data_IF_757386694257
#
_entry.id   IF_757386694257
#
_cell.length_a   1.000
_cell.length_b   1.000
_cell.length_c   1.000
_cell.angle_alpha   90.00
_cell.angle_beta   90.00
_cell.angle_gamma   90.00
#
_symmetry.space_group_name_H-M   'P 1'
#
loop_
_entity.id
_entity.type
_entity.pdbx_description
1 polymer ?
#
# COMPACT_ATOMS: atom_id res chain seq x y z
N UNK A 1 7.35 -17.18 -13.61
CA UNK A 1 8.04 -17.11 -14.48
C UNK A 1 9.50 -18.09 -14.65
N UNK A 2 10.09 -18.10 -15.88
CA UNK A 2 11.01 -19.19 -15.71
C UNK A 2 12.05 -18.31 -15.18
N UNK A 3 13.15 -20.22 -15.21
CA UNK A 3 14.88 -19.72 -14.07
C UNK A 3 15.20 -18.55 -14.80
N UNK A 4 15.30 -19.09 -16.49
CA UNK A 4 16.41 -18.33 -17.51
C UNK A 4 16.20 -17.13 -17.21
N UNK A 5 14.51 -17.10 -17.00
CA UNK A 5 13.67 -15.71 -17.69
C UNK A 5 13.85 -14.58 -16.27
N UNK A 6 14.21 -15.19 -15.54
CA UNK A 6 14.34 -14.62 -13.91
C UNK A 6 15.80 -14.25 -13.76
N UNK A 7 16.72 -14.68 -14.13
CA UNK A 7 17.80 -14.68 -14.02
C UNK A 7 18.40 -13.82 -15.17
N UNK A 8 17.80 -13.68 -16.37
CA UNK A 8 18.22 -12.19 -17.16
C UNK A 8 17.74 -10.94 -16.91
N UNK A 9 15.95 -11.06 -15.90
CA UNK A 9 15.64 -9.81 -15.93
C UNK A 9 16.35 -9.20 -14.43
N UNK A 10 17.17 -10.22 -13.05
CA UNK A 10 18.19 -9.56 -12.64
C UNK A 10 19.73 -9.23 -12.62
N UNK A 11 20.19 -9.39 -13.47
CA UNK A 11 21.17 -9.79 -14.56
C UNK A 11 22.21 -10.59 -14.37
N UNK A 12 21.68 -11.89 -13.43
CA UNK A 12 22.61 -12.79 -13.05
C UNK A 12 22.60 -13.80 -14.17
N UNK A 13 24.11 -14.63 -14.62
CA UNK A 13 24.18 -15.53 -15.35
C UNK A 13 22.68 -16.83 -14.91
N UNK A 14 22.54 -17.49 -16.01
CA UNK A 14 21.64 -18.76 -15.68
C UNK A 14 22.48 -19.67 -14.61
N UNK A 15 23.91 -20.66 -15.13
CA UNK A 15 24.28 -20.94 -13.75
C UNK A 15 24.53 -21.03 -12.99
N UNK A 16 24.39 -19.49 -12.26
CA UNK A 16 24.91 -19.17 -11.00
C UNK A 16 23.09 -19.10 -10.26
N UNK A 17 21.91 -18.98 -11.27
CA UNK A 17 20.28 -19.24 -10.70
C UNK A 17 20.21 -20.22 -10.84
N UNK A 18 20.72 -21.67 -11.43
CA UNK A 18 20.90 -22.86 -10.92
C UNK A 18 21.56 -23.54 -10.12
N UNK A 19 22.42 -23.36 -10.11
CA UNK A 19 23.57 -22.93 -8.88
C UNK A 19 22.95 -22.65 -7.08
N UNK A 20 22.07 -21.82 -7.55
CA UNK A 20 21.75 -21.26 -6.23
C UNK A 20 20.15 -22.28 -5.78
N UNK A 21 19.55 -22.01 -6.85
CA UNK A 21 18.14 -23.61 -6.98
C UNK A 21 18.28 -24.68 -6.33
N UNK A 22 19.99 -25.33 -7.03
CA UNK A 22 20.28 -26.68 -6.57
C UNK A 22 20.57 -26.79 -5.22
N UNK A 23 21.27 -25.44 -4.67
CA UNK A 23 21.90 -25.48 -3.04
C UNK A 23 21.01 -25.28 -1.98
N UNK A 24 19.53 -25.20 -2.53
CA UNK A 24 18.78 -24.64 -2.14
C UNK A 24 18.88 -23.40 -1.31
N UNK A 25 19.32 -22.28 -1.55
CA UNK A 25 20.06 -20.50 -1.37
C UNK A 25 19.02 -20.02 -2.31
N UNK A 26 17.97 -20.01 -3.50
CA UNK A 26 17.30 -19.44 -4.34
C UNK A 26 16.53 -18.60 -3.27
N UNK A 27 16.85 -17.38 -3.91
CA UNK A 27 15.90 -16.22 -3.05
C UNK A 27 14.50 -15.95 -2.82
N UNK A 28 13.91 -16.98 -3.90
CA UNK A 28 12.31 -16.81 -4.01
C UNK A 28 12.02 -18.66 -4.11
N UNK A 29 10.56 -18.34 -3.74
CA UNK A 29 9.85 -19.51 -3.97
C UNK A 29 10.10 -20.31 -5.44
N UNK A 30 10.45 -21.84 -5.84
CA UNK A 30 10.55 -22.28 -6.70
C UNK A 30 10.19 -23.53 -7.22
N UNK A 31 9.22 -24.36 -7.75
CA UNK A 31 8.91 -25.32 -8.28
C UNK A 31 9.20 -25.86 -9.84
N UNK A 32 9.67 -27.02 -9.49
CA UNK A 32 9.83 -28.05 -10.72
C UNK A 32 8.95 -29.06 -11.14
N UNK A 33 8.49 -28.65 -12.78
CA UNK A 33 7.43 -29.43 -13.43
C UNK A 33 7.72 -30.67 -13.62
N UNK A 34 7.35 -31.70 -13.99
CA UNK A 34 7.76 -33.12 -14.49
C UNK A 34 8.43 -32.98 -15.48
N UNK A 35 8.44 -31.62 -16.36
CA UNK A 35 8.87 -31.57 -17.57
C UNK A 35 10.16 -30.97 -17.31
N UNK A 36 10.86 -30.81 -16.07
CA UNK A 36 12.13 -30.56 -15.69
C UNK A 36 12.37 -28.83 -15.73
N UNK A 37 11.59 -28.28 -16.30
CA UNK A 37 11.33 -26.60 -16.17
C UNK A 37 11.15 -26.51 -14.94
N UNK A 38 11.86 -25.59 -14.36
CA UNK A 38 12.04 -24.24 -13.09
C UNK A 38 11.20 -23.05 -13.27
N UNK A 39 10.45 -23.70 -12.43
CA UNK A 39 9.03 -21.87 -12.24
C UNK A 39 9.51 -21.35 -11.02
N UNK A 40 10.10 -19.95 -11.51
CA UNK A 40 10.04 -18.95 -10.18
C UNK A 40 8.82 -18.67 -10.11
N UNK A 41 8.29 -18.26 -8.59
CA UNK A 41 7.28 -17.78 -8.42
C UNK A 41 7.91 -16.37 -8.15
N UNK A 42 7.48 -15.27 -8.77
CA UNK A 42 7.39 -13.62 -8.39
C UNK A 42 6.02 -13.89 -7.49
N UNK A 43 6.46 -13.46 -5.76
CA UNK A 43 5.32 -13.02 -4.82
C UNK A 43 5.06 -11.65 -5.82
N UNK A 44 3.93 -11.51 -6.00
CA UNK A 44 3.28 -10.27 -6.26
C UNK A 44 3.80 -9.25 -5.96
N UNK A 45 3.92 -8.53 -6.36
CA UNK A 45 4.65 -7.36 -5.98
C UNK A 45 3.25 -6.42 -5.86
N UNK A 46 2.80 -6.74 -4.43
CA UNK A 46 1.28 -5.88 -3.98
C UNK A 46 1.56 -4.46 -4.18
N UNK A 47 1.21 -3.83 -5.25
CA UNK A 47 0.86 -2.87 -5.51
C UNK A 47 0.32 -2.03 -4.07
N UNK A 48 0.65 -1.47 -3.21
CA UNK A 48 0.17 -0.87 -2.28
C UNK A 48 -0.25 -0.01 -2.23
N UNK A 49 -1.84 -0.19 -2.50
CA UNK A 49 -2.89 0.87 -3.25
C UNK A 49 -3.05 1.56 -1.99
N UNK A 50 -2.65 3.32 -2.08
CA UNK A 50 -2.89 3.74 -0.90
C UNK A 50 -4.05 4.96 -1.34
N UNK A 51 -4.60 5.08 -0.47
CA UNK A 51 -5.96 6.52 -0.07
C UNK A 51 -5.45 7.76 0.88
N UNK A 52 -5.59 8.89 -0.66
CA UNK A 52 -5.18 9.87 0.87
C UNK A 52 -6.96 10.53 1.66
N UNK A 53 -6.53 10.78 3.01
CA UNK A 53 -7.72 11.06 3.90
C UNK A 53 -7.21 12.21 4.49
N UNK A 54 -8.83 13.75 3.71
CA UNK A 54 -8.25 15.00 4.48
C UNK A 54 -9.96 15.35 5.15
N UNK A 55 -9.94 16.25 6.04
CA UNK A 55 -10.78 16.05 7.50
C UNK A 55 -10.43 17.49 8.01
N UNK A 56 -11.66 18.33 7.33
CA UNK A 56 -12.16 19.53 8.68
C UNK A 56 -12.93 19.49 9.43
N UNK A 57 -13.26 20.41 10.38
CA UNK A 57 -14.42 20.41 11.17
C UNK A 57 -15.70 21.31 10.96
N UNK A 58 -15.60 22.02 9.91
CA UNK A 58 -16.67 23.10 9.46
C UNK A 58 -16.71 23.11 7.84
N UNK A 59 -18.01 23.19 7.23
CA UNK A 59 -17.75 23.42 6.18
C UNK A 59 -17.21 24.63 5.46
N UNK A 60 -17.07 25.51 6.45
CA UNK A 60 -16.02 26.72 5.96
C UNK A 60 -14.78 27.08 5.80
N UNK A 61 -14.35 25.42 6.33
CA UNK A 61 -12.99 25.40 5.87
C UNK A 61 -12.61 24.57 4.64
N UNK A 62 -13.55 24.70 4.13
CA UNK A 62 -13.25 24.12 2.38
C UNK A 62 -12.15 24.07 1.96
N UNK A 63 -11.96 25.11 1.78
CA UNK A 63 -10.81 25.62 0.75
C UNK A 63 -8.97 25.22 1.68
N UNK A 64 -9.37 24.93 3.02
CA UNK A 64 -8.08 24.25 3.52
C UNK A 64 -8.22 22.65 3.30
N UNK A 65 -9.33 22.44 3.30
CA UNK A 65 -9.80 20.73 2.90
C UNK A 65 -9.29 20.90 1.22
N UNK A 66 -9.62 21.67 0.31
CA UNK A 66 -8.60 21.44 -0.52
C UNK A 66 -6.85 21.63 -0.70
N UNK A 67 -6.41 22.43 0.13
CA UNK A 67 -5.25 22.78 0.24
C UNK A 67 -4.73 21.28 1.00
N UNK A 68 -5.09 20.65 2.03
CA UNK A 68 -4.69 19.56 2.69
C UNK A 68 -4.94 18.42 1.50
N UNK A 69 -5.77 17.89 0.82
CA UNK A 69 -5.93 17.08 -0.13
C UNK A 69 -4.47 17.38 -1.29
N UNK A 70 -4.21 18.65 -1.76
CA UNK A 70 -2.98 18.84 -2.46
C UNK A 70 -1.82 18.62 -2.11
N UNK A 71 -1.50 18.89 -0.67
CA UNK A 71 -0.24 18.34 -0.03
C UNK A 71 -0.40 16.92 -0.18
N UNK A 72 -1.30 16.11 0.38
CA UNK A 72 -1.42 15.09 0.19
C UNK A 72 -0.86 14.32 -0.75
N UNK A 73 -1.71 14.86 -2.11
CA UNK A 73 -0.97 14.61 -3.50
C UNK A 73 0.42 14.88 -3.58
N UNK A 74 0.50 15.88 -3.46
CA UNK A 74 2.25 16.10 -3.57
C UNK A 74 2.95 14.99 -2.92
N UNK A 75 2.78 14.65 -1.22
CA UNK A 75 3.68 13.76 -0.59
C UNK A 75 3.40 12.75 -1.46
N UNK A 76 2.27 11.81 -1.71
CA UNK A 76 2.30 10.62 -2.32
C UNK A 76 2.89 10.82 -3.89
N UNK A 77 3.21 11.39 -4.63
CA UNK A 77 3.77 11.43 -5.91
C UNK A 77 5.24 11.49 -5.28
N UNK A 78 5.61 12.30 -4.79
CA UNK A 78 7.31 12.54 -3.86
C UNK A 78 7.61 10.91 -3.68
N UNK A 79 6.67 10.22 -2.82
CA UNK A 79 6.83 8.82 -2.41
C UNK A 79 7.06 7.72 -3.43
N UNK A 80 5.75 8.19 -4.39
CA UNK A 80 5.98 7.21 -5.53
C UNK A 80 4.93 6.08 -5.11
N UNK A 81 3.89 6.55 -4.21
CA UNK A 81 2.47 5.81 -3.52
C UNK A 81 1.50 5.62 -4.87
N UNK A 82 0.60 4.23 -4.99
CA UNK A 82 -0.23 4.28 -5.89
C UNK A 82 -1.54 4.33 -5.14
N UNK A 83 -1.82 6.17 -5.93
CA UNK A 83 -3.06 6.76 -5.04
C UNK A 83 -4.19 5.75 -5.77
N UNK A 84 -4.71 5.50 -5.87
CA UNK A 84 -6.28 4.46 -6.02
C UNK A 84 -7.50 5.59 -5.59
N UNK A 85 -7.53 5.87 -4.87
CA UNK A 85 -8.85 7.03 -3.63
C UNK A 85 -8.29 8.31 -2.91
N UNK A 86 -8.73 9.24 -3.34
CA UNK A 86 -9.22 10.50 -2.48
C UNK A 86 -10.47 10.62 -1.59
N UNK A 87 -10.28 10.80 -0.71
CA UNK A 87 -11.55 10.97 0.38
C UNK A 87 -11.37 12.19 0.93
N UNK A 88 -12.43 12.88 0.86
CA UNK A 88 -12.42 14.30 1.65
C UNK A 88 -14.06 14.30 2.77
N UNK A 89 -13.61 14.61 3.66
CA UNK A 89 -15.02 14.87 4.96
C UNK A 89 -14.59 15.86 5.48
N UNK A 90 -16.10 16.63 6.09
CA UNK A 90 -16.72 17.63 6.71
C UNK A 90 -17.11 17.05 8.08
N UNK A 91 -16.65 16.93 9.14
CA UNK A 91 -16.97 16.26 10.29
C UNK A 91 -16.08 16.24 11.66
N UNK A 92 -16.54 16.44 12.75
CA UNK A 92 -15.88 16.23 13.75
C UNK A 92 -14.72 15.35 14.22
N UNK A 93 -14.24 15.62 14.47
CA UNK A 93 -12.35 14.22 14.61
C UNK A 93 -12.65 13.72 16.32
N UNK A 94 -14.15 14.09 16.64
CA UNK A 94 -14.53 13.22 17.92
C UNK A 94 -15.48 11.87 17.31
N UNK A 95 -16.31 12.45 16.26
CA UNK A 95 -17.19 11.60 15.53
C UNK A 95 -17.03 10.40 15.41
N UNK A 96 -17.39 9.02 15.87
CA UNK A 96 -17.00 7.68 15.01
C UNK A 96 -17.92 7.51 14.17
N UNK A 97 -19.02 8.08 13.83
CA UNK A 97 -19.16 7.56 13.10
C UNK A 97 -19.61 8.25 11.08
N UNK A 98 -18.47 8.56 11.10
CA UNK A 98 -17.86 9.25 10.11
C UNK A 98 -18.09 8.29 8.74
N UNK A 99 -19.10 8.40 7.54
CA UNK A 99 -19.41 7.26 7.04
C UNK A 99 -18.22 7.04 5.88
N UNK A 100 -17.48 8.61 5.40
CA UNK A 100 -16.88 8.05 4.20
C UNK A 100 -15.35 7.59 4.70
N UNK A 101 -14.50 7.52 5.98
CA UNK A 101 -13.98 7.03 6.91
C UNK A 101 -13.80 5.26 6.90
N UNK A 102 -15.13 5.36 7.71
CA UNK A 102 -15.78 3.97 7.92
C UNK A 102 -15.58 3.11 6.70
N UNK A 103 -15.94 3.81 5.64
CA UNK A 103 -16.11 3.54 4.06
C UNK A 103 -14.54 2.77 4.10
N UNK A 104 -13.52 3.80 4.23
CA UNK A 104 -11.68 3.54 3.42
C UNK A 104 -11.56 2.28 4.14
N UNK A 105 -12.06 2.37 5.58
CA UNK A 105 -11.67 1.39 6.75
C UNK A 105 -11.75 -0.21 6.22
N UNK A 106 -13.06 0.17 5.82
CA UNK A 106 -13.66 -1.14 5.44
C UNK A 106 -13.34 -1.67 3.94
N UNK A 107 -12.76 -1.38 3.03
CA UNK A 107 -12.07 -1.86 2.04
C UNK A 107 -10.92 -1.83 1.85
N UNK A 108 -11.11 -3.87 1.62
CA UNK A 108 -9.62 -4.62 2.02
C UNK A 108 -8.98 -4.32 0.44
N UNK A 109 -9.17 -3.68 -0.70
CA UNK A 109 -8.52 -3.39 -1.71
C UNK A 109 -7.37 -2.11 -1.51
N UNK A 110 -7.75 -1.42 -0.26
CA UNK A 110 -6.35 -0.07 0.30
C UNK A 110 -5.53 -0.82 1.34
N UNK A 111 -4.16 -1.10 0.54
CA UNK A 111 -3.45 -1.04 1.59
C UNK A 111 -2.93 -0.06 2.52
N UNK A 112 -2.93 1.33 2.15
CA UNK A 112 -2.43 2.23 3.25
C UNK A 112 -3.03 3.44 3.17
N UNK A 113 -3.43 4.31 4.02
CA UNK A 113 -4.24 5.41 4.04
C UNK A 113 -2.75 6.34 4.66
N UNK A 114 -3.07 8.02 3.59
CA UNK A 114 -2.10 8.98 4.13
C UNK A 114 -2.99 9.92 4.77
N UNK A 115 -3.27 10.15 5.77
CA UNK A 115 -3.23 12.07 6.10
C UNK A 115 -2.39 12.63 7.01
N UNK A 116 -2.65 13.89 6.64
CA UNK A 116 -1.59 14.93 7.05
C UNK A 116 -1.18 14.83 8.76
N UNK A 117 -1.81 14.80 9.66
CA UNK A 117 -1.74 14.71 10.89
C UNK A 117 -2.49 13.51 11.50
N UNK A 118 -2.53 12.81 12.61
CA UNK A 118 -3.02 12.12 13.53
C UNK A 118 -4.68 12.47 13.93
N UNK A 119 -4.47 13.48 14.06
CA UNK A 119 -6.00 14.77 14.74
C UNK A 119 -7.28 14.75 13.41
N UNK A 120 -6.30 14.36 12.41
CA UNK A 120 -7.50 14.61 11.04
C UNK A 120 -8.41 12.85 10.95
N UNK A 121 -7.19 11.86 11.36
CA UNK A 121 -8.00 10.48 11.18
C UNK A 121 -8.57 10.38 12.61
N UNK A 122 -8.64 10.40 13.76
CA UNK A 122 -9.69 10.45 14.80
C UNK A 122 -8.81 11.98 16.03
N UNK A 123 -10.14 12.98 16.95
CA UNK A 123 -8.89 13.17 17.95
C UNK A 123 -8.76 12.21 19.23
N UNK A 124 -9.57 11.20 19.28
CA UNK A 124 -9.54 9.56 19.91
C UNK A 124 -9.40 8.30 19.37
N UNK A 125 -8.66 7.57 19.63
CA UNK A 125 -8.83 6.12 19.21
C UNK A 125 -7.41 6.12 18.19
N UNK A 126 -7.15 7.29 17.59
CA UNK A 126 -5.99 6.94 16.40
C UNK A 126 -5.15 5.40 16.55
N UNK A 127 -4.44 5.87 17.88
CA UNK A 127 -3.66 4.55 18.06
C UNK A 127 -4.01 3.41 18.14
N UNK A 128 -5.90 3.92 18.58
CA UNK A 128 -6.06 2.17 18.36
C UNK A 128 -6.67 1.41 16.58
N UNK A 129 -6.75 2.71 15.89
CA UNK A 129 -6.68 2.86 14.54
C UNK A 129 -5.30 1.77 14.19
N UNK A 130 -4.50 2.77 14.21
CA UNK A 130 -3.25 2.69 13.98
C UNK A 130 -2.80 0.88 14.14
N UNK A 131 -3.05 0.44 15.24
CA UNK A 131 -2.52 -0.58 15.76
C UNK A 131 -3.74 -1.75 15.25
N UNK A 132 -4.73 -1.47 15.05
CA UNK A 132 -5.85 -2.39 14.41
C UNK A 132 -5.08 -2.61 13.00
N UNK A 133 -4.99 -1.87 11.85
CA UNK A 133 -4.32 -1.53 11.15
C UNK A 133 -3.17 -1.90 10.26
N UNK A 134 -2.19 -2.40 11.57
CA UNK A 134 -0.76 -2.89 11.70
C UNK A 134 -0.84 -4.54 11.62
N UNK A 135 -1.86 -5.09 12.68
CA UNK A 135 -1.95 -6.51 12.76
C UNK A 135 -1.89 -6.99 11.80
#
# INVERSE_FOLDING_TARGET
>A
MKLADWARKHGIGYKTAYRLYRSGKFPRPTEQLPTGTILVHETPTTTKNTALYARVSSADQKSDLERQMQRLRDYAAAHGLNVVREVQEIGSGVNGHRKKLLQLLADPSISTIVVEHQDRLARFGAEFISAALTA
#
